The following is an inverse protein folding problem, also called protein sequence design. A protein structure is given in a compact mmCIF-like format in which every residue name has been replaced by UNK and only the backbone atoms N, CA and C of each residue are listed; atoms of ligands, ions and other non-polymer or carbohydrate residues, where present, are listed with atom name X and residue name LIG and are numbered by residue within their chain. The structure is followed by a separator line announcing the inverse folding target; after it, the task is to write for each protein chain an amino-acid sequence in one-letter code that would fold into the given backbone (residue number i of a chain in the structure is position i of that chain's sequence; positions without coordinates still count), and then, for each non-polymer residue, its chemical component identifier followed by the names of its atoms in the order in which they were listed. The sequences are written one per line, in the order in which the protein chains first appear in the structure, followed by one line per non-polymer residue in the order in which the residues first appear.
data_IF_328022432600
#
_entry.id   IF_328022432600
#
_cell.length_a   1.000
_cell.length_b   1.000
_cell.length_c   1.000
_cell.angle_alpha   90.00
_cell.angle_beta   90.00
_cell.angle_gamma   90.00
#
_symmetry.space_group_name_H-M   'P 1'
#
loop_
_entity.id
_entity.type
_entity.pdbx_description
1 polymer ?
#
# COMPACT_ATOMS: atom_id res chain seq x y z
N UNK A 1 -2.37 -13.96 -24.95
CA UNK A 1 -1.52 -12.51 -24.63
C UNK A 1 0.56 -13.56 -25.20
N UNK A 2 1.00 -12.89 -25.60
CA UNK A 2 2.48 -13.32 -25.89
C UNK A 2 2.94 -12.86 -24.28
N UNK A 3 3.76 -12.85 -23.64
CA UNK A 3 4.55 -12.66 -22.34
C UNK A 3 4.29 -10.93 -22.36
N UNK A 4 5.32 -10.66 -23.37
CA UNK A 4 5.38 -9.71 -24.04
C UNK A 4 4.75 -8.38 -23.84
N UNK A 5 3.58 -8.93 -23.97
CA UNK A 5 1.97 -8.26 -24.51
C UNK A 5 1.03 -7.30 -23.48
N UNK A 6 1.91 -8.08 -21.89
CA UNK A 6 1.26 -8.47 -20.72
C UNK A 6 1.61 -6.92 -20.11
N UNK A 7 2.90 -5.76 -20.46
CA UNK A 7 3.02 -4.76 -19.72
C UNK A 7 2.30 -3.68 -20.42
N UNK A 8 1.52 -3.45 -22.18
CA UNK A 8 1.44 -2.86 -22.32
C UNK A 8 -0.44 -3.23 -21.98
N UNK A 9 -0.49 -4.35 -22.26
CA UNK A 9 -2.11 -4.27 -22.06
C UNK A 9 -2.32 -3.84 -20.37
N UNK A 10 -1.59 -4.37 -19.26
CA UNK A 10 -1.82 -3.43 -18.33
C UNK A 10 -1.45 -2.05 -18.00
N UNK A 11 -0.93 -1.23 -18.64
CA UNK A 11 -0.72 0.07 -18.53
C UNK A 11 -1.78 0.86 -20.14
N UNK A 12 -2.42 -0.14 -20.34
CA UNK A 12 -3.88 0.23 -20.76
C UNK A 12 -4.99 0.15 -20.57
N UNK A 13 -5.18 -1.13 -19.37
CA UNK A 13 -6.25 -1.09 -18.51
C UNK A 13 -5.92 -0.39 -17.23
N UNK A 14 -4.73 0.12 -16.92
CA UNK A 14 -4.59 0.77 -15.73
C UNK A 14 -4.88 2.17 -15.82
N UNK A 15 -5.43 2.73 -16.91
CA UNK A 15 -5.38 4.64 -17.35
C UNK A 15 -7.24 4.06 -17.06
N UNK A 16 -7.75 3.09 -16.88
CA UNK A 16 -9.48 2.98 -16.95
C UNK A 16 -9.78 3.06 -15.34
N UNK A 17 -8.52 2.87 -14.57
CA UNK A 17 -8.72 2.33 -13.16
C UNK A 17 -7.53 3.30 -12.55
N UNK A 18 -7.11 4.31 -12.68
CA UNK A 18 -6.29 5.48 -12.18
C UNK A 18 -7.07 6.63 -12.21
N UNK A 19 -7.27 7.20 -11.07
CA UNK A 19 -8.20 8.33 -11.09
C UNK A 19 -7.01 10.00 -11.89
N UNK A 20 -5.67 9.68 -11.61
CA UNK A 20 -4.68 10.45 -12.43
C UNK A 20 -4.06 9.98 -13.35
N UNK A 21 -3.04 11.20 -14.38
CA UNK A 21 -3.04 10.80 -15.32
C UNK A 21 -1.18 9.85 -15.14
N UNK A 22 -1.81 8.59 -16.15
CA UNK A 22 -0.50 7.85 -16.23
C UNK A 22 1.20 8.99 -15.92
N UNK A 23 1.02 9.99 -16.50
CA UNK A 23 2.33 10.72 -16.35
C UNK A 23 3.01 10.91 -15.16
N UNK A 24 1.75 11.38 -14.35
CA UNK A 24 2.07 11.62 -12.92
C UNK A 24 1.91 10.77 -11.95
N UNK A 25 2.12 9.37 -12.26
CA UNK A 25 2.01 8.07 -11.79
C UNK A 25 3.16 6.94 -12.18
N UNK A 26 3.97 6.41 -10.90
CA UNK A 26 4.84 5.29 -10.81
C UNK A 26 3.54 3.90 -11.08
N UNK A 27 3.78 3.47 -11.87
CA UNK A 27 3.12 1.91 -11.55
C UNK A 27 4.10 0.65 -11.76
N UNK A 28 3.63 -0.03 -10.55
CA UNK A 28 3.73 -1.71 -10.74
C UNK A 28 2.50 -2.53 -10.52
N UNK A 29 2.82 -3.73 -11.08
CA UNK A 29 2.19 -4.98 -11.28
C UNK A 29 2.28 -6.61 -11.01
N UNK A 30 1.46 -7.31 -10.58
CA UNK A 30 1.93 -8.72 -10.35
C UNK A 30 0.50 -9.30 -10.76
N UNK A 31 1.08 -10.32 -11.63
CA UNK A 31 0.12 -11.47 -11.57
C UNK A 31 -0.63 -12.08 -10.80
N UNK A 32 -1.21 -12.58 -10.45
CA UNK A 32 -1.99 -12.85 -8.55
C UNK A 32 -3.22 -14.41 -9.06
N UNK A 33 -3.34 -14.42 -10.42
CA UNK A 33 -4.08 -15.32 -10.50
C UNK A 33 -3.69 -15.53 -11.96
N UNK A 34 -4.51 -16.72 -12.61
CA UNK A 34 -4.21 -16.77 -14.01
C UNK A 34 -2.41 -17.59 -14.21
N UNK A 35 -2.57 -18.04 -15.59
CA UNK A 35 -1.89 -18.47 -16.40
C UNK A 35 -1.34 -17.89 -17.40
N UNK A 36 0.17 -17.49 -17.71
CA UNK A 36 0.92 -17.32 -18.85
C UNK A 36 0.95 -18.37 -19.76
N UNK A 37 -0.14 -18.79 -21.02
CA UNK A 37 0.49 -19.61 -21.93
C UNK A 37 -0.13 -19.26 -23.27
N UNK A 38 0.80 -19.27 -24.44
CA UNK A 38 0.48 -19.06 -25.73
C UNK A 38 -0.59 -20.53 -26.11
N UNK A 39 -1.11 -21.48 -25.21
CA UNK A 39 -1.74 -22.27 -25.92
C UNK A 39 -3.31 -22.20 -25.48
N UNK A 40 -3.55 -21.64 -24.36
CA UNK A 40 -4.72 -21.09 -23.69
C UNK A 40 -4.80 -19.78 -22.95
N UNK A 41 -6.06 -19.13 -23.38
CA UNK A 41 -6.53 -18.02 -23.05
C UNK A 41 -7.23 -18.19 -21.72
N UNK A 42 -6.28 -17.74 -20.47
CA UNK A 42 -6.76 -17.58 -19.89
C UNK A 42 -6.94 -16.44 -18.98
N UNK A 43 -8.07 -15.65 -17.93
CA UNK A 43 -8.00 -14.42 -17.33
C UNK A 43 -7.21 -13.91 -16.47
N UNK A 44 -6.16 -13.40 -16.63
CA UNK A 44 -5.40 -13.26 -15.86
C UNK A 44 -6.21 -12.27 -14.79
N UNK A 45 -5.66 -12.41 -13.38
CA UNK A 45 -5.97 -11.59 -12.55
C UNK A 45 -4.72 -10.49 -12.00
N UNK A 46 -4.75 -9.20 -12.20
CA UNK A 46 -3.44 -8.42 -11.87
C UNK A 46 -3.73 -7.70 -10.18
N UNK A 47 -2.59 -7.74 -9.68
CA UNK A 47 -2.25 -6.54 -9.09
C UNK A 47 -1.47 -5.40 -9.20
N UNK A 48 -2.79 -4.38 -9.06
CA UNK A 48 -1.47 -3.21 -9.58
C UNK A 48 -1.44 -2.53 -8.43
N UNK A 49 -0.37 -0.96 -8.59
CA UNK A 49 0.02 -0.70 -7.67
C UNK A 49 0.54 1.01 -7.89
N UNK A 50 -0.09 1.68 -7.59
CA UNK A 50 -0.14 2.77 -8.58
C UNK A 50 0.34 4.28 -7.13
N UNK A 51 1.64 4.85 -7.74
CA UNK A 51 2.37 5.48 -6.57
C UNK A 51 2.26 7.13 -7.20
N UNK A 52 2.21 8.26 -6.72
CA UNK A 52 2.36 9.40 -6.98
C UNK A 52 4.02 9.53 -7.59
N UNK A 53 4.46 9.96 -8.73
CA UNK A 53 5.71 10.21 -9.09
C UNK A 53 6.56 11.38 -7.89
N UNK A 54 5.79 12.20 -7.05
CA UNK A 54 5.87 13.00 -6.40
C UNK A 54 6.32 12.86 -5.04
N UNK A 55 5.72 11.77 -4.88
CA UNK A 55 6.36 10.40 -3.89
C UNK A 55 7.18 9.73 -3.71
N UNK A 56 7.48 8.99 -5.03
CA UNK A 56 8.95 8.60 -5.36
C UNK A 56 10.05 9.30 -5.58
N UNK A 57 9.83 10.74 -6.15
CA UNK A 57 10.99 11.54 -5.91
C UNK A 57 10.98 12.02 -4.25
N UNK A 58 10.10 12.00 -3.50
CA UNK A 58 10.52 12.63 -2.27
C UNK A 58 11.47 11.42 -1.56
N UNK A 59 10.66 10.52 -1.55
CA UNK A 59 11.83 9.33 -0.97
C UNK A 59 13.14 9.72 -1.28
N UNK A 60 13.34 9.50 -2.82
CA UNK A 60 14.57 9.57 -4.14
C UNK A 60 15.42 10.83 -3.16
N UNK A 61 15.22 11.61 -3.16
CA UNK A 61 15.73 13.21 -2.40
C UNK A 61 15.98 12.71 -0.93
N UNK A 62 15.22 12.53 0.04
CA UNK A 62 15.58 11.93 1.56
C UNK A 62 16.96 11.09 1.68
N UNK A 63 16.69 9.55 0.57
CA UNK A 63 17.59 9.05 0.53
C UNK A 63 18.89 9.68 0.11
N UNK A 64 18.83 10.68 -0.85
CA UNK A 64 20.31 11.01 -1.40
C UNK A 64 20.90 12.03 -0.42
N UNK A 65 19.98 12.74 0.39
CA UNK A 65 20.63 14.01 1.28
C UNK A 65 20.76 12.59 2.73
N UNK A 66 20.67 11.80 2.94
CA UNK A 66 20.63 11.16 3.73
C UNK A 66 22.24 9.99 3.31
N UNK A 67 22.70 10.14 2.17
CA UNK A 67 23.82 9.27 1.64
C UNK A 67 23.54 8.09 1.88
N UNK A 68 22.45 7.54 1.62
CA UNK A 68 21.93 5.95 1.30
C UNK A 68 21.53 6.23 -0.33
N UNK A 69 22.31 4.76 -0.26
CA UNK A 69 21.97 4.15 -1.88
C UNK A 69 20.59 3.35 -1.63
N UNK A 70 19.59 4.27 -2.92
CA UNK A 70 17.89 3.41 -2.39
C UNK A 70 17.82 2.83 -3.72
N UNK A 71 17.82 1.45 -2.98
CA UNK A 71 17.82 0.40 -4.40
C UNK A 71 16.12 -0.40 -4.40
N UNK A 72 15.22 0.39 -3.62
CA UNK A 72 13.60 -0.24 -3.91
C UNK A 72 12.94 0.95 -3.47
N UNK A 73 11.65 1.08 -3.90
CA UNK A 73 10.81 1.60 -2.73
C UNK A 73 8.91 0.64 -3.09
N UNK A 74 8.54 0.31 -1.52
CA UNK A 74 7.77 -0.62 -1.50
C UNK A 74 6.39 0.16 -1.14
N UNK A 75 4.96 -0.70 -1.16
CA UNK A 75 3.91 -0.08 -0.28
C UNK A 75 4.20 -1.35 0.95
N UNK A 76 3.79 -0.56 2.22
CA UNK A 76 3.90 -0.97 3.51
C UNK A 76 3.14 -1.83 3.80
N UNK A 77 2.14 -1.69 2.80
CA UNK A 77 0.98 -3.48 3.23
C UNK A 77 2.32 -4.84 2.55
N UNK A 78 3.11 -4.83 1.93
CA UNK A 78 3.63 -5.78 1.28
C UNK A 78 4.74 -6.25 2.87
N UNK A 79 5.53 -5.13 3.41
CA UNK A 79 6.38 -5.26 4.17
C UNK A 79 5.75 -5.79 5.63
N UNK A 80 4.17 -5.73 5.71
CA UNK A 80 3.72 -5.79 6.89
C UNK A 80 2.92 -6.69 6.62
N UNK A 81 2.49 -7.87 5.18
CA UNK A 81 2.31 -9.17 5.25
C UNK A 81 3.54 -9.93 5.65
N UNK A 82 5.03 -9.44 4.87
CA UNK A 82 6.24 -10.05 5.24
C UNK A 82 6.29 -10.35 6.33
N UNK A 83 6.07 -9.35 7.26
CA UNK A 83 6.39 -9.61 8.64
C UNK A 83 5.61 -10.31 10.02
N UNK A 84 4.70 -10.25 9.20
CA UNK A 84 3.17 -10.64 10.49
C UNK A 84 2.46 -11.93 9.52
N UNK A 85 2.51 -12.28 8.39
CA UNK A 85 1.79 -13.21 7.55
C UNK A 85 2.82 -14.02 7.36
N UNK A 86 2.85 -15.52 8.92
CA UNK A 86 3.59 -16.24 8.07
C UNK A 86 3.58 -17.28 7.32
N UNK A 87 3.62 -18.40 6.83
CA UNK A 87 3.82 -19.28 5.61
C UNK A 87 2.25 -19.92 5.66
N UNK A 88 1.39 -19.41 5.92
CA UNK A 88 -0.41 -19.89 6.76
C UNK A 88 -1.12 -19.43 5.09
N UNK A 89 -2.30 -20.58 4.75
CA UNK A 89 -2.72 -20.64 3.72
C UNK A 89 -3.93 -20.00 3.94
N UNK A 90 -4.58 -19.70 5.11
CA UNK A 90 -5.55 -18.58 5.16
C UNK A 90 -5.64 -17.25 4.83
N UNK A 91 -7.13 -16.86 4.93
CA UNK A 91 -7.69 -15.99 4.51
C UNK A 91 -7.44 -14.81 5.37
N UNK A 92 -6.68 -13.64 5.53
CA UNK A 92 -6.33 -12.88 7.02
C UNK A 92 -6.48 -11.43 6.85
N UNK A 93 -7.38 -10.59 7.51
CA UNK A 93 -6.94 -9.26 7.36
C UNK A 93 -6.30 -8.62 8.22
N UNK A 94 -4.82 -8.33 7.46
CA UNK A 94 -4.23 -7.01 8.08
C UNK A 94 -4.70 -6.00 8.42
N UNK A 95 -4.90 -5.32 9.62
CA UNK A 95 -5.26 -3.87 9.88
C UNK A 95 -4.29 -2.94 11.17
N UNK A 96 -4.07 -1.84 9.97
CA UNK A 96 -2.52 -1.41 10.03
C UNK A 96 -3.26 -0.30 10.14
N UNK A 97 -3.51 -0.08 12.41
CA UNK A 97 -3.91 1.46 12.53
C UNK A 97 -2.42 2.78 13.01
N UNK A 98 -2.87 3.10 11.52
CA UNK A 98 -1.45 4.37 11.74
C UNK A 98 -1.75 5.64 12.82
N UNK A 99 -0.60 6.26 12.94
CA UNK A 99 -1.11 7.69 13.16
C UNK A 99 -2.34 8.94 12.91
N UNK A 100 -2.10 8.71 11.35
CA UNK A 100 -2.39 9.33 10.18
C UNK A 100 -3.57 8.80 9.34
N UNK A 101 -3.45 7.61 9.69
CA UNK A 101 -4.25 6.56 8.65
C UNK A 101 -4.61 5.40 9.28
N UNK A 102 -5.71 4.58 8.87
CA UNK A 102 -6.15 2.77 9.11
C UNK A 102 -6.08 2.21 8.05
N UNK A 103 -5.54 1.29 7.31
CA UNK A 103 -5.46 0.48 6.40
C UNK A 103 -5.75 -0.99 6.72
N UNK A 104 -6.38 -1.53 5.96
CA UNK A 104 -7.30 -2.86 5.60
C UNK A 104 -6.94 -3.45 4.46
N UNK A 105 -6.00 -4.53 4.73
CA UNK A 105 -5.43 -5.74 3.62
C UNK A 105 -5.83 -6.64 3.98
N UNK A 106 -6.57 -7.27 2.77
CA UNK A 106 -7.26 -8.86 2.98
C UNK A 106 -6.01 -9.37 2.15
N UNK A 107 -5.48 -10.47 2.57
CA UNK A 107 -3.84 -11.53 2.45
C UNK A 107 -4.84 -12.70 2.11
N UNK A 108 -4.82 -13.68 1.32
CA UNK A 108 -5.28 -14.91 0.71
C UNK A 108 -4.13 -15.30 0.27
N UNK A 109 -3.27 -17.00 1.18
CA UNK A 109 -2.36 -17.54 1.01
C UNK A 109 -0.88 -16.86 0.54
N UNK A 110 -0.86 -15.96 1.52
CA UNK A 110 0.44 -14.75 0.96
C UNK A 110 0.14 -13.70 0.30
N UNK A 111 -0.80 -13.52 -0.29
CA UNK A 111 -0.75 -12.69 -1.68
C UNK A 111 -1.95 -11.68 -1.49
N UNK A 112 -1.39 -10.35 -1.46
CA UNK A 112 -2.27 -8.99 -1.62
C UNK A 112 -3.68 -9.12 -2.09
N UNK A 113 -4.89 -9.15 -2.04
CA UNK A 113 -5.99 -9.37 -2.72
C UNK A 113 -6.92 -8.02 -2.82
N UNK A 114 -6.52 -7.08 -1.42
CA UNK A 114 -7.36 -5.89 -1.66
C UNK A 114 -6.31 -5.59 -0.41
N UNK A 115 -6.82 -4.05 -0.60
CA UNK A 115 -5.80 -2.96 0.51
C UNK A 115 -6.92 -1.28 0.47
N UNK A 116 -7.65 -1.08 1.48
CA UNK A 116 -8.48 0.22 1.77
C UNK A 116 -8.14 0.44 2.78
N UNK A 117 -8.12 1.99 2.66
CA UNK A 117 -7.30 3.21 3.55
C UNK A 117 -8.82 4.06 4.52
N UNK A 118 -8.58 4.13 5.60
CA UNK A 118 -9.73 4.78 6.39
C UNK A 118 -9.13 6.17 7.21
N UNK A 119 -10.03 7.09 6.98
CA UNK A 119 -9.59 8.42 7.80
C UNK A 119 -9.10 7.97 9.78
N UNK A 120 -9.86 7.25 9.76
CA UNK A 120 -10.24 6.86 11.79
C UNK A 120 -8.64 6.54 11.79
N UNK A 121 -7.90 7.54 12.50
CA UNK A 121 -6.42 6.92 12.77
C UNK A 121 -6.32 7.65 14.44
N UNK A 122 -4.70 7.67 14.79
CA UNK A 122 -4.23 7.60 16.46
C UNK A 122 -4.42 9.24 16.85
N UNK A 123 -3.79 10.16 15.73
CA UNK A 123 -3.92 11.23 15.97
C UNK A 123 -5.50 11.75 16.40
N UNK A 124 -6.37 11.45 15.61
CA UNK A 124 -7.84 11.49 15.53
C UNK A 124 -8.30 11.72 16.90
N UNK A 125 -7.95 10.25 18.01
CA UNK A 125 -8.01 10.32 19.49
C UNK A 125 -7.14 11.15 20.09
N UNK A 126 -6.06 11.62 19.88
CA UNK A 126 -4.73 12.28 20.92
C UNK A 126 -5.44 13.36 21.01
N UNK A 127 -6.67 14.26 19.51
CA UNK A 127 -6.73 15.68 19.44
C UNK A 127 -7.91 15.48 19.93
N UNK A 128 -9.05 14.24 20.44
CA UNK A 128 -10.54 13.79 21.38
C UNK A 128 -9.72 13.67 22.42
N UNK A 129 -8.68 13.39 23.33
CA UNK A 129 -8.34 13.20 24.52
C UNK A 129 -7.95 14.89 25.11
N UNK A 130 -7.03 15.57 24.13
CA UNK A 130 -6.64 16.75 23.92
C UNK A 130 -7.71 17.84 24.35
N UNK A 131 -8.81 17.78 23.48
CA UNK A 131 -9.87 18.98 23.87
C UNK A 131 -10.96 18.36 24.81
N UNK A 132 -10.93 16.94 25.01
CA UNK A 132 -12.17 16.60 26.04
C UNK A 132 -11.26 17.09 27.67
N UNK A 133 -10.13 17.09 27.33
CA UNK A 133 -9.05 17.07 29.00
C UNK A 133 -8.59 18.85 29.29
N UNK A 134 -8.59 19.20 27.91
CA UNK A 134 -8.01 20.69 27.84
C UNK A 134 -6.76 20.92 28.10
N UNK A 135 -5.66 19.84 27.70
CA UNK A 135 -4.70 19.47 27.59
C UNK A 135 -3.96 19.97 26.41
N UNK A 136 -2.32 19.64 26.58
CA UNK A 136 -2.05 20.10 25.11
C UNK A 136 -1.55 18.52 24.39
N UNK A 137 -1.72 18.89 23.28
CA UNK A 137 -1.55 17.99 22.16
C UNK A 137 -0.60 16.30 22.66
N UNK A 138 0.53 17.06 23.19
CA UNK A 138 2.06 16.16 23.52
C UNK A 138 1.33 15.40 25.13
N UNK A 139 0.72 16.36 25.72
CA UNK A 139 0.55 15.53 27.07
C UNK A 139 -0.93 14.23 26.54
N UNK A 140 -1.97 14.95 25.71
CA UNK A 140 -2.74 13.73 25.40
C UNK A 140 -2.16 12.65 24.79
N UNK A 141 -1.20 12.76 23.70
CA UNK A 141 -0.79 11.30 23.08
C UNK A 141 -0.23 10.50 24.64
N UNK A 142 0.81 11.11 25.50
CA UNK A 142 1.46 10.42 26.45
C UNK A 142 -0.02 9.96 27.44
N UNK A 143 -0.75 10.19 27.62
CA UNK A 143 -2.00 9.88 28.18
C UNK A 143 -2.27 8.92 27.29
N UNK A 144 -2.89 8.92 26.12
CA UNK A 144 -3.29 8.03 25.16
C UNK A 144 -2.84 6.73 25.75
N UNK A 145 -1.06 6.67 24.89
CA UNK A 145 -0.46 5.64 25.46
C UNK A 145 -0.15 4.91 26.71
N UNK A 146 -0.98 5.93 27.99
CA UNK A 146 -1.16 4.65 29.35
C UNK A 146 -2.16 4.21 29.54
N UNK A 147 -3.25 4.24 28.76
CA UNK A 147 -4.96 3.40 29.13
C UNK A 147 -4.01 2.52 28.57
#
# INVERSE_FOLDING_TARGET
MAKEEIPDAVRYEARRHTPLPLSEVTLDWQVIEGRISEKEKTKLKILLVVVLNEVVNQYSQIAKLANLDLQSLEAEVFAFARSSVGAEKEVMALVDIGARSTTCSIIDKGVLKRSHSFDVCGNELTDLVSKSLRIDYSRAEVLKNKI
#
